data_IF_734624114942
#
_entry.id   IF_734624114942
#
_cell.length_a   1.000
_cell.length_b   1.000
_cell.length_c   1.000
_cell.angle_alpha   90.00
_cell.angle_beta   90.00
_cell.angle_gamma   90.00
#
_symmetry.space_group_name_H-M   'P 1'
#
loop_
_entity.id
_entity.type
_entity.pdbx_description
1 polymer ?
#
# COMPACT_ATOMS: atom_id res chain seq x y z
N UNK A 1 -39.60 28.19 -14.94
CA UNK A 1 -39.44 27.61 -13.73
C UNK A 1 -37.86 27.37 -13.01
N UNK A 2 -37.54 27.39 -11.64
CA UNK A 2 -36.64 26.96 -11.48
C UNK A 2 -36.10 25.32 -11.08
N UNK A 3 -34.90 25.05 -11.51
CA UNK A 3 -34.68 23.63 -11.45
C UNK A 3 -34.98 22.96 -10.06
N UNK A 4 -35.75 22.05 -9.94
CA UNK A 4 -35.94 21.53 -8.51
C UNK A 4 -34.63 20.86 -7.67
N UNK A 5 -34.89 21.20 -6.39
CA UNK A 5 -33.88 21.28 -5.81
C UNK A 5 -33.22 19.51 -5.35
N UNK A 6 -34.25 18.39 -5.41
CA UNK A 6 -33.90 17.16 -5.95
C UNK A 6 -32.78 17.27 -7.26
N UNK A 7 -33.34 17.66 -8.39
CA UNK A 7 -32.46 17.37 -9.72
C UNK A 7 -31.07 17.94 -9.39
N UNK A 8 -31.47 19.10 -8.78
CA UNK A 8 -29.57 20.15 -8.47
C UNK A 8 -28.83 18.90 -7.60
N UNK A 9 -29.24 18.44 -7.06
CA UNK A 9 -28.36 17.89 -5.59
C UNK A 9 -27.86 16.62 -6.78
N UNK A 10 -29.24 15.70 -7.22
CA UNK A 10 -28.29 14.47 -8.05
C UNK A 10 -26.90 15.11 -9.51
N UNK A 11 -27.66 16.08 -9.88
CA UNK A 11 -26.49 16.37 -10.73
C UNK A 11 -25.02 16.99 -10.05
N UNK A 12 -25.32 17.62 -9.54
CA UNK A 12 -24.03 18.61 -8.25
C UNK A 12 -23.18 16.51 -7.82
N UNK A 13 -23.67 15.55 -7.24
CA UNK A 13 -23.32 14.79 -6.60
C UNK A 13 -23.00 13.60 -7.60
N UNK A 14 -23.49 13.79 -8.68
CA UNK A 14 -22.79 12.65 -10.17
C UNK A 14 -21.52 13.09 -10.45
N UNK A 15 -22.15 14.51 -11.03
CA UNK A 15 -20.30 15.47 -11.33
C UNK A 15 -19.11 15.31 -10.69
N UNK A 16 -19.49 15.02 -9.52
CA UNK A 16 -18.26 15.32 -8.72
C UNK A 16 -18.31 16.81 -8.35
N UNK A 17 -18.83 18.08 -8.14
CA UNK A 17 -18.90 19.40 -8.61
C UNK A 17 -17.45 19.96 -9.98
N UNK A 18 -17.33 19.09 -10.87
CA UNK A 18 -16.67 19.01 -11.87
C UNK A 18 -17.04 19.38 -12.44
N UNK A 19 -16.61 20.60 -13.84
CA UNK A 19 -17.25 20.84 -15.14
C UNK A 19 -17.17 19.37 -16.52
N UNK A 20 -18.46 19.16 -16.87
CA UNK A 20 -18.17 17.86 -17.63
C UNK A 20 -17.24 17.59 -18.54
N UNK A 21 -17.21 18.92 -19.17
CA UNK A 21 -16.70 19.04 -20.44
C UNK A 21 -14.88 19.04 -19.95
N UNK A 22 -14.34 20.06 -19.08
CA UNK A 22 -13.18 20.39 -18.65
C UNK A 22 -12.52 19.75 -17.47
N UNK A 23 -13.26 19.35 -16.87
CA UNK A 23 -12.90 18.39 -15.48
C UNK A 23 -12.26 19.41 -14.53
N UNK A 24 -12.68 20.85 -14.88
CA UNK A 24 -11.97 21.68 -13.50
C UNK A 24 -13.30 21.42 -12.35
N UNK A 25 -12.74 21.86 -11.24
CA UNK A 25 -13.31 21.70 -9.97
C UNK A 25 -14.37 22.94 -9.86
N UNK A 26 -15.51 22.97 -9.87
CA UNK A 26 -16.71 24.23 -9.93
C UNK A 26 -17.06 24.88 -8.43
N UNK A 27 -15.99 24.21 -7.18
CA UNK A 27 -16.36 24.52 -5.76
C UNK A 27 -14.77 25.41 -5.35
N UNK A 28 -14.93 26.04 -4.70
CA UNK A 28 -13.57 26.73 -4.30
C UNK A 28 -14.15 27.02 -2.96
N UNK A 29 -12.88 26.30 -1.71
CA UNK A 29 -12.88 26.60 -0.35
C UNK A 29 -12.88 27.86 0.10
N UNK A 30 -13.57 28.26 1.36
CA UNK A 30 -13.81 29.71 1.47
C UNK A 30 -11.99 30.11 1.89
N UNK A 31 -11.42 30.91 1.25
CA UNK A 31 -10.49 31.68 1.66
C UNK A 31 -11.10 32.92 2.50
N UNK A 32 -10.64 32.65 3.87
CA UNK A 32 -10.51 33.84 5.13
C UNK A 32 -12.46 35.40 4.60
N UNK A 33 -13.24 34.57 4.86
CA UNK A 33 -14.56 35.77 5.26
C UNK A 33 -15.69 35.60 4.16
N UNK A 34 -15.33 34.63 2.80
CA UNK A 34 -16.51 34.94 1.95
C UNK A 34 -16.49 33.00 2.06
N UNK A 35 -17.90 32.34 2.56
CA UNK A 35 -17.91 31.20 2.58
C UNK A 35 -17.58 30.53 0.79
N UNK A 36 -17.28 29.21 1.23
CA UNK A 36 -17.26 28.55 -0.05
C UNK A 36 -18.47 28.67 -1.24
N UNK A 37 -17.41 28.92 -2.61
CA UNK A 37 -18.19 29.35 -3.46
C UNK A 37 -18.38 28.11 -4.77
N UNK A 38 -19.58 28.75 -5.09
CA UNK A 38 -19.81 27.20 -6.61
C UNK A 38 -20.00 28.48 -8.30
N UNK A 39 -18.96 27.65 -8.57
CA UNK A 39 -18.34 28.83 -9.98
C UNK A 39 -19.04 28.06 -11.07
N UNK A 40 -19.91 27.08 -11.13
CA UNK A 40 -20.55 25.92 -11.85
C UNK A 40 -21.80 26.30 -12.09
N UNK A 41 -22.19 25.72 -13.40
CA UNK A 41 -23.86 26.18 -14.17
C UNK A 41 -24.56 24.64 -13.96
N UNK A 42 -25.73 25.34 -14.08
CA UNK A 42 -26.44 23.38 -14.45
C UNK A 42 -27.13 24.49 -15.16
N UNK A 43 -26.59 23.85 -16.58
CA UNK A 43 -27.13 24.03 -18.09
C UNK A 43 -27.78 23.20 -18.30
N UNK A 44 -29.21 23.68 -18.84
CA UNK A 44 -30.00 23.12 -19.57
C UNK A 44 -29.49 22.51 -20.94
N UNK A 45 -29.69 20.61 -21.65
CA UNK A 45 -29.26 20.48 -22.71
C UNK A 45 -30.13 20.62 -23.98
N UNK A 46 -31.15 20.53 -23.68
CA UNK A 46 -32.28 21.39 -24.24
C UNK A 46 -33.08 22.72 -23.34
N UNK A 47 -32.99 23.85 -23.98
CA UNK A 47 -32.81 25.08 -23.19
C UNK A 47 -34.22 25.21 -23.50
N UNK A 48 -34.57 26.06 -21.89
CA UNK A 48 -35.86 26.05 -21.51
C UNK A 48 -36.99 26.84 -21.98
N UNK A 49 -36.45 28.47 -22.63
CA UNK A 49 -37.15 29.45 -23.08
C UNK A 49 -36.61 29.41 -24.72
N UNK A 50 -38.08 29.81 -25.22
CA UNK A 50 -38.14 30.16 -27.31
C UNK A 50 -37.09 30.61 -27.48
N UNK A 51 -36.12 31.16 -27.24
CA UNK A 51 -34.46 31.86 -27.01
C UNK A 51 -33.27 31.45 -26.83
N UNK A 52 -33.66 30.58 -26.24
CA UNK A 52 -31.96 29.71 -25.63
C UNK A 52 -31.99 28.30 -26.86
N UNK A 53 -30.83 28.64 -26.93
CA UNK A 53 -30.20 27.18 -27.67
C UNK A 53 -30.84 25.91 -27.30
N UNK A 54 -30.98 25.45 -28.49
CA UNK A 54 -31.55 23.58 -28.54
C UNK A 54 -33.09 23.77 -27.75
N UNK A 55 -33.75 24.87 -28.21
CA UNK A 55 -34.98 24.97 -28.02
C UNK A 55 -35.81 24.06 -28.48
N UNK A 56 -36.08 24.02 -29.93
CA UNK A 56 -36.54 23.77 -31.09
C UNK A 56 -36.42 21.83 -30.61
N UNK A 57 -37.07 21.64 -29.60
CA UNK A 57 -37.08 19.79 -29.41
C UNK A 57 -37.94 19.33 -29.21
N UNK A 58 -38.45 17.87 -29.45
CA UNK A 58 -40.10 17.42 -28.82
C UNK A 58 -39.56 17.12 -27.08
N UNK A 59 -38.86 17.51 -26.69
CA UNK A 59 -38.92 17.29 -25.14
C UNK A 59 -40.11 18.26 -24.39
N UNK A 60 -40.79 17.94 -23.90
CA UNK A 60 -41.87 18.69 -22.94
C UNK A 60 -40.71 19.58 -22.56
N UNK A 61 -42.01 21.13 -22.13
CA UNK A 61 -41.54 22.28 -21.24
C UNK A 61 -41.73 21.35 -19.93
N UNK A 62 -42.21 20.98 -18.97
CA UNK A 62 -42.02 19.90 -18.29
C UNK A 62 -40.85 19.12 -17.25
N UNK A 63 -40.25 18.40 -18.41
CA UNK A 63 -39.13 18.13 -18.40
C UNK A 63 -37.69 18.75 -18.63
N UNK A 64 -37.51 19.95 -19.03
CA UNK A 64 -36.78 20.73 -19.36
C UNK A 64 -35.72 21.15 -18.24
N UNK A 65 -36.55 21.17 -16.96
CA UNK A 65 -35.97 21.16 -15.76
C UNK A 65 -35.27 20.08 -14.85
N UNK A 66 -35.57 18.99 -15.85
CA UNK A 66 -35.08 17.84 -14.87
C UNK A 66 -33.96 17.26 -15.18
N UNK A 67 -33.32 16.53 -14.04
CA UNK A 67 -31.70 15.58 -13.96
C UNK A 67 -31.34 15.60 -15.38
N UNK A 68 -32.21 14.29 -15.77
CA UNK A 68 -31.80 13.71 -17.22
C UNK A 68 -31.17 14.99 -18.19
N UNK A 69 -31.92 16.53 -18.32
CA UNK A 69 -31.75 17.21 -19.17
C UNK A 69 -30.92 18.08 -18.98
N UNK A 70 -29.69 18.09 -17.88
CA UNK A 70 -29.05 18.98 -17.12
C UNK A 70 -28.09 18.45 -17.07
N UNK A 71 -26.69 19.40 -17.68
CA UNK A 71 -25.32 19.20 -17.40
C UNK A 71 -24.71 20.51 -16.79
N UNK A 72 -23.84 19.90 -16.02
CA UNK A 72 -23.15 20.74 -14.86
C UNK A 72 -21.61 21.27 -15.68
N UNK A 73 -21.47 22.95 -16.10
CA UNK A 73 -20.39 23.04 -16.43
C UNK A 73 -19.97 24.35 -16.13
N UNK A 74 -18.18 24.64 -16.05
CA UNK A 74 -17.87 25.60 -15.81
C UNK A 74 -18.82 26.77 -16.72
N UNK A 75 -18.49 28.03 -16.55
CA UNK A 75 -19.03 29.74 -17.36
C UNK A 75 -18.69 29.47 -18.82
N UNK A 76 -17.32 29.20 -19.20
CA UNK A 76 -16.63 29.41 -20.45
C UNK A 76 -16.93 28.11 -21.24
N UNK A 77 -17.51 26.71 -20.76
CA UNK A 77 -18.13 26.02 -21.32
C UNK A 77 -19.12 25.79 -22.02
N UNK A 78 -19.53 26.43 -20.94
CA UNK A 78 -21.30 27.10 -20.97
C UNK A 78 -21.78 27.86 -22.23
N UNK A 79 -20.74 28.87 -22.28
CA UNK A 79 -20.71 29.73 -23.08
C UNK A 79 -20.20 29.33 -24.76
N UNK A 80 -19.30 28.46 -24.32
CA UNK A 80 -18.97 27.60 -25.94
C UNK A 80 -20.57 26.80 -26.22
N UNK A 81 -21.10 26.07 -25.67
CA UNK A 81 -22.04 25.49 -26.07
C UNK A 81 -23.34 26.30 -26.72
N UNK A 82 -23.38 27.32 -26.26
CA UNK A 82 -24.08 28.20 -26.43
C UNK A 82 -24.16 29.02 -27.47
N UNK A 83 -22.88 29.32 -27.72
CA UNK A 83 -22.77 29.62 -28.94
C UNK A 83 -22.57 29.33 -30.23
N UNK A 84 -22.29 28.16 -29.84
CA UNK A 84 -21.86 26.49 -30.83
C UNK A 84 -22.94 25.61 -31.42
N UNK A 85 -24.57 25.93 -31.43
CA UNK A 85 -25.43 24.73 -31.27
C UNK A 85 -25.21 23.64 -32.14
N UNK A 86 -24.78 23.92 -33.55
CA UNK A 86 -24.18 22.88 -34.42
C UNK A 86 -23.18 21.86 -34.01
N UNK A 87 -21.76 22.20 -33.03
CA UNK A 87 -20.81 21.78 -32.71
C UNK A 87 -21.25 20.77 -31.75
N UNK A 88 -22.24 21.35 -31.41
CA UNK A 88 -22.94 20.86 -29.76
C UNK A 88 -24.35 20.29 -29.57
N UNK A 89 -24.93 19.46 -30.35
CA UNK A 89 -26.37 18.94 -30.89
C UNK A 89 -26.54 17.79 -29.51
N UNK A 90 -28.16 17.81 -29.03
CA UNK A 90 -28.59 17.36 -28.17
C UNK A 90 -27.65 16.14 -27.66
N UNK A 91 -27.95 15.30 -28.74
CA UNK A 91 -27.51 13.76 -28.43
C UNK A 91 -25.48 14.00 -28.08
N UNK A 92 -24.94 15.20 -28.48
CA UNK A 92 -23.59 14.95 -28.10
C UNK A 92 -23.36 15.52 -26.29
N UNK A 93 -24.00 16.64 -26.00
CA UNK A 93 -24.13 16.60 -25.09
C UNK A 93 -25.09 15.75 -23.91
N UNK A 94 -25.49 14.76 -24.20
CA UNK A 94 -25.88 14.22 -23.58
C UNK A 94 -24.79 13.19 -23.21
N UNK A 95 -24.07 12.76 -24.88
CA UNK A 95 -22.66 11.84 -24.61
C UNK A 95 -21.78 12.47 -23.55
N UNK A 96 -21.46 13.71 -23.37
CA UNK A 96 -20.53 13.99 -22.47
C UNK A 96 -20.55 13.72 -21.22
N UNK A 97 -22.34 14.36 -20.88
CA UNK A 97 -22.59 14.01 -19.60
C UNK A 97 -22.58 12.42 -19.27
N UNK A 98 -22.81 11.66 -19.80
CA UNK A 98 -22.64 10.22 -19.67
C UNK A 98 -21.08 9.55 -19.40
N UNK A 99 -20.81 10.29 -20.37
CA UNK A 99 -18.43 10.15 -19.97
C UNK A 99 -18.47 10.39 -18.96
N UNK A 100 -18.92 12.12 -18.29
CA UNK A 100 -18.64 12.72 -17.35
C UNK A 100 -18.73 11.98 -15.89
N UNK A 101 -20.16 11.43 -16.01
CA UNK A 101 -20.88 10.48 -14.89
C UNK A 101 -20.02 9.08 -14.44
N UNK A 102 -19.88 8.40 -15.86
CA UNK A 102 -18.97 7.10 -15.79
C UNK A 102 -17.41 7.55 -15.41
N UNK A 103 -17.04 8.76 -15.66
CA UNK A 103 -15.50 9.03 -15.20
C UNK A 103 -15.39 9.36 -13.58
N UNK A 104 -16.32 9.98 -13.42
CA UNK A 104 -16.06 9.89 -11.87
C UNK A 104 -16.64 8.75 -11.48
N UNK A 105 -17.87 7.91 -11.87
CA UNK A 105 -18.02 6.70 -10.73
C UNK A 105 -16.52 5.77 -10.93
N UNK A 106 -15.77 5.89 -12.01
CA UNK A 106 -14.32 5.05 -12.14
C UNK A 106 -13.38 5.57 -11.09
N UNK A 107 -12.96 7.08 -10.71
CA UNK A 107 -13.05 7.79 -9.67
C UNK A 107 -12.99 7.59 -8.40
N UNK A 108 -13.83 7.19 -8.36
CA UNK A 108 -14.52 6.75 -7.00
C UNK A 108 -14.78 5.60 -6.58
N UNK A 109 -14.56 4.75 -7.51
CA UNK A 109 -14.52 3.33 -6.84
C UNK A 109 -13.19 3.03 -6.23
N UNK A 110 -13.30 2.85 -4.90
CA UNK A 110 -12.55 2.51 -3.91
C UNK A 110 -11.41 1.53 -4.15
N UNK A 111 -10.26 2.35 -4.70
CA UNK A 111 -9.05 1.40 -5.23
C UNK A 111 -8.78 0.42 -4.26
N UNK A 112 -8.70 0.73 -2.73
CA UNK A 112 -8.68 0.25 -1.55
C UNK A 112 -10.13 -0.82 -1.29
N UNK A 113 -10.68 -1.07 -1.74
CA UNK A 113 -12.23 -1.85 -2.37
C UNK A 113 -11.09 -3.31 -2.58
N UNK A 114 -10.97 -2.28 -3.77
CA UNK A 114 -11.27 -3.86 -5.26
C UNK A 114 -9.23 -4.71 -4.65
N UNK A 115 -8.65 -4.72 -3.85
CA UNK A 115 -7.54 -4.92 -3.13
C UNK A 115 -7.45 -4.88 -1.71
N UNK A 116 -8.33 -5.08 -0.99
CA UNK A 116 -8.55 -4.78 0.17
C UNK A 116 -7.88 -5.94 1.08
N UNK A 117 -8.22 -7.67 0.41
CA UNK A 117 -7.58 -8.21 1.18
C UNK A 117 -5.73 -8.65 1.05
N UNK A 118 -5.41 -7.72 -0.20
CA UNK A 118 -3.97 -7.42 -0.59
C UNK A 118 -3.50 -6.32 0.88
N UNK A 119 -4.11 -5.21 0.94
CA UNK A 119 -4.01 -4.33 1.72
C UNK A 119 -3.73 -4.47 3.21
N UNK A 120 -4.88 -5.46 3.73
CA UNK A 120 -4.70 -6.01 4.75
C UNK A 120 -3.92 -6.76 4.89
N UNK A 121 -3.20 -7.57 4.40
CA UNK A 121 -2.08 -8.64 4.07
C UNK A 121 -0.82 -7.99 4.54
N UNK A 122 -0.78 -6.61 3.70
CA UNK A 122 0.24 -6.22 3.40
C UNK A 122 0.44 -5.16 4.99
N UNK A 123 -0.68 -5.25 5.52
CA UNK A 123 -0.36 -4.22 6.89
C UNK A 123 0.14 -5.27 7.95
N UNK A 124 -0.62 -6.52 7.67
CA UNK A 124 -0.16 -7.59 8.26
C UNK A 124 1.03 -8.02 8.59
N UNK A 125 1.94 -7.74 7.25
CA UNK A 125 2.96 -8.60 7.44
C UNK A 125 3.60 -7.13 7.87
N UNK A 126 4.32 -5.68 7.40
CA UNK A 126 4.39 -4.69 8.18
C UNK A 126 4.39 -4.79 9.30
N UNK A 127 3.69 -5.14 9.91
CA UNK A 127 3.27 -5.24 11.83
C UNK A 127 4.23 -6.53 12.25
N UNK A 128 4.08 -7.63 12.20
CA UNK A 128 4.62 -8.95 12.24
C UNK A 128 6.19 -8.62 11.81
N UNK A 129 6.29 -8.51 10.91
CA UNK A 129 8.02 -8.27 10.41
C UNK A 129 8.59 -7.26 11.52
N UNK A 130 7.61 -6.56 11.71
CA UNK A 130 7.94 -5.14 12.18
C UNK A 130 8.78 -3.79 12.04
N UNK A 131 8.19 -4.17 10.13
CA UNK A 131 9.49 -3.27 9.41
C UNK A 131 9.69 -2.18 9.52
N UNK A 132 8.74 -1.52 10.34
CA UNK A 132 9.15 0.05 10.87
C UNK A 132 10.63 0.18 11.41
N UNK A 133 11.12 -0.66 12.52
CA UNK A 133 11.74 -1.08 13.37
C UNK A 133 13.65 -2.01 12.72
N UNK A 134 13.50 -2.06 11.39
CA UNK A 134 14.15 -3.02 11.13
C UNK A 134 15.49 -3.17 10.75
N UNK A 135 15.74 -1.55 10.94
CA UNK A 135 17.63 -1.25 10.82
C UNK A 135 18.04 -1.95 12.36
N UNK A 136 17.30 -1.97 13.53
CA UNK A 136 17.57 -2.27 14.76
C UNK A 136 17.68 -3.56 14.89
N UNK A 137 16.49 -4.24 14.34
CA UNK A 137 16.17 -5.32 14.07
C UNK A 137 17.51 -6.16 13.21
N UNK A 138 17.86 -6.11 11.96
CA UNK A 138 19.10 -6.10 11.39
C UNK A 138 20.12 -6.04 11.99
N UNK A 139 20.67 -5.27 13.03
CA UNK A 139 22.17 -4.88 14.00
C UNK A 139 21.69 -6.24 14.88
N UNK A 140 20.71 -6.37 15.26
CA UNK A 140 20.42 -7.57 16.66
C UNK A 140 20.55 -8.98 16.32
N UNK A 141 19.52 -9.24 15.35
CA UNK A 141 19.72 -10.29 14.62
C UNK A 141 21.15 -10.70 14.13
N UNK A 142 21.72 -9.33 13.44
CA UNK A 142 23.35 -9.99 12.75
C UNK A 142 24.03 -10.93 13.57
N UNK A 143 23.83 -10.04 15.15
CA UNK A 143 24.82 -10.28 16.45
C UNK A 143 24.49 -11.47 16.62
N UNK A 144 23.20 -12.25 16.83
CA UNK A 144 22.54 -13.35 17.24
C UNK A 144 21.65 -13.21 18.23
N UNK A 145 20.90 -11.71 18.62
CA UNK A 145 20.51 -11.58 19.52
C UNK A 145 18.88 -10.99 18.82
N UNK A 146 17.64 -12.58 19.28
CA UNK A 146 16.50 -12.32 18.35
C UNK A 146 15.71 -12.54 19.82
N UNK A 147 15.00 -10.72 19.91
CA UNK A 147 14.09 -10.56 20.94
C UNK A 147 13.04 -11.39 20.91
N UNK A 148 11.98 -12.22 21.89
CA UNK A 148 11.05 -12.84 21.98
C UNK A 148 9.54 -12.15 21.58
N UNK A 149 9.48 -10.61 21.66
CA UNK A 149 8.66 -10.24 20.77
C UNK A 149 8.79 -10.34 18.90
N UNK A 150 9.86 -9.94 18.64
CA UNK A 150 10.10 -10.20 17.64
C UNK A 150 10.08 -11.84 16.97
N UNK A 151 10.45 -12.46 17.62
CA UNK A 151 10.33 -13.71 17.14
C UNK A 151 8.87 -14.68 17.31
N UNK A 152 7.51 -14.12 18.29
CA UNK A 152 6.44 -14.32 18.05
C UNK A 152 5.93 -13.79 17.15
N UNK A 153 5.84 -12.63 16.82
CA UNK A 153 5.30 -11.61 16.07
C UNK A 153 5.96 -12.87 14.74
N UNK A 154 6.66 -13.02 14.06
CA UNK A 154 7.10 -13.60 12.63
C UNK A 154 6.66 -14.91 12.71
N UNK A 155 6.32 -15.75 14.14
CA UNK A 155 5.84 -17.22 14.39
C UNK A 155 4.12 -16.98 13.82
N UNK A 156 3.40 -15.88 14.80
CA UNK A 156 1.96 -15.48 13.79
C UNK A 156 2.47 -15.26 12.39
N UNK A 157 3.53 -14.16 11.62
CA UNK A 157 3.14 -14.03 10.68
C UNK A 157 3.14 -15.58 9.57
N UNK A 158 3.95 -16.87 10.18
CA UNK A 158 4.18 -17.60 9.57
C UNK A 158 3.13 -18.59 9.44
N UNK A 159 2.61 -18.30 10.42
CA UNK A 159 1.06 -19.08 10.92
C UNK A 159 -0.20 -18.47 10.08
N UNK A 160 -0.06 -17.56 9.62
CA UNK A 160 -1.04 -16.77 8.80
C UNK A 160 -0.92 -17.07 7.24
N UNK A 161 0.12 -17.03 7.06
CA UNK A 161 0.89 -16.95 5.76
C UNK A 161 0.76 -18.69 5.36
N UNK A 162 0.65 -19.40 5.94
CA UNK A 162 0.42 -21.43 5.95
C UNK A 162 -1.07 -21.16 5.55
N UNK A 163 -1.88 -20.71 6.07
CA UNK A 163 -3.64 -20.33 6.47
C UNK A 163 -4.12 -20.13 5.09
N UNK A 164 -3.15 -18.96 4.02
CA UNK A 164 -3.80 -18.18 2.66
C UNK A 164 -3.91 -19.08 1.70
N UNK A 165 -5.30 -18.86 1.26
CA UNK A 165 -5.86 -19.47 0.25
C UNK A 165 -6.01 -18.43 -0.97
N UNK A 166 -5.03 -18.35 -1.82
CA UNK A 166 -4.65 -17.17 -3.12
C UNK A 166 -5.78 -17.26 -3.60
N UNK A 167 -5.97 -16.13 -4.14
CA UNK A 167 -7.10 -15.87 -5.00
C UNK A 167 -6.69 -15.49 -6.37
N UNK A 168 -5.30 -15.79 -7.04
CA UNK A 168 -4.62 -15.75 -8.42
C UNK A 168 -5.22 -13.80 -8.90
N UNK A 169 -5.35 -13.24 -8.05
CA UNK A 169 -5.86 -11.88 -8.91
C UNK A 169 -4.75 -11.36 -9.22
N UNK A 170 -3.59 -11.33 -8.57
CA UNK A 170 -2.61 -10.61 -8.83
C UNK A 170 -1.34 -11.88 -8.90
N UNK A 171 -0.81 -12.44 -9.63
CA UNK A 171 0.07 -13.27 -9.17
C UNK A 171 1.49 -13.53 -8.56
N UNK A 172 2.30 -12.57 -9.91
CA UNK A 172 3.28 -11.71 -9.07
C UNK A 172 3.56 -11.36 -7.91
N UNK A 173 2.48 -10.78 -7.15
CA UNK A 173 2.57 -9.80 -5.68
C UNK A 173 2.46 -11.38 -5.24
N UNK A 174 1.30 -12.07 -5.36
CA UNK A 174 0.97 -13.45 -4.35
C UNK A 174 2.37 -14.51 -4.17
N UNK A 175 3.49 -14.54 -5.35
CA UNK A 175 4.72 -15.12 -5.41
C UNK A 175 5.75 -14.54 -4.88
N UNK A 176 5.65 -13.11 -4.78
CA UNK A 176 6.75 -12.39 -4.08
C UNK A 176 5.99 -12.52 -2.42
N UNK A 177 4.87 -12.48 -1.88
CA UNK A 177 4.54 -12.92 -0.36
C UNK A 177 5.38 -14.20 -0.14
N UNK A 178 5.06 -15.44 -1.40
CA UNK A 178 5.34 -16.76 -0.90
C UNK A 178 6.83 -16.56 -0.85
N UNK A 179 7.65 -16.12 -1.42
CA UNK A 179 8.77 -15.78 -1.33
C UNK A 179 8.97 -15.59 -0.17
N UNK A 180 9.09 -14.28 0.17
CA UNK A 180 9.66 -13.73 1.36
C UNK A 180 8.81 -14.96 2.85
N UNK A 181 7.73 -15.25 2.43
CA UNK A 181 7.49 -16.38 3.70
C UNK A 181 8.41 -17.07 3.69
N UNK A 182 8.87 -17.77 2.96
CA UNK A 182 9.58 -18.94 2.92
C UNK A 182 10.86 -18.26 3.32
N UNK A 183 11.41 -17.27 3.06
CA UNK A 183 12.75 -16.96 3.24
C UNK A 183 12.94 -16.55 4.84
N UNK A 184 11.75 -16.12 5.42
CA UNK A 184 11.82 -15.59 6.99
C UNK A 184 11.41 -16.78 7.42
N UNK A 185 10.51 -17.72 7.25
CA UNK A 185 10.61 -18.94 7.73
C UNK A 185 11.25 -19.75 8.07
N UNK A 186 12.33 -20.06 7.18
CA UNK A 186 14.01 -20.72 6.88
C UNK A 186 15.03 -20.23 7.97
N UNK A 187 14.84 -18.20 7.80
CA UNK A 187 15.89 -17.79 9.08
C UNK A 187 15.33 -18.26 10.30
N UNK A 188 13.69 -17.98 10.77
CA UNK A 188 12.93 -18.36 11.65
C UNK A 188 13.73 -19.50 12.60
N UNK A 189 13.58 -20.40 11.40
CA UNK A 189 13.61 -21.66 11.93
C UNK A 189 15.53 -22.28 12.29
N UNK A 190 15.80 -21.87 10.94
CA UNK A 190 17.36 -21.97 11.20
C UNK A 190 18.12 -21.01 12.61
N UNK A 191 17.80 -20.29 13.23
CA UNK A 191 18.05 -19.37 14.09
C UNK A 191 17.63 -20.26 15.41
N UNK A 192 16.42 -21.03 15.34
CA UNK A 192 15.84 -21.53 16.64
C UNK A 192 16.32 -23.03 16.56
N UNK A 193 17.10 -23.19 15.72
CA UNK A 193 17.64 -24.63 16.23
C UNK A 193 18.64 -25.04 17.00
N UNK A 194 19.66 -23.58 16.99
CA UNK A 194 20.73 -23.51 17.83
C UNK A 194 20.66 -22.64 18.66
N UNK A 195 19.85 -22.29 19.39
CA UNK A 195 19.51 -20.78 20.20
C UNK A 195 18.76 -21.70 21.49
N UNK A 196 18.73 -20.91 22.74
CA UNK A 196 17.98 -20.69 23.84
C UNK A 196 17.69 -19.25 24.09
N UNK A 197 16.62 -19.13 25.03
CA UNK A 197 15.79 -18.50 25.69
C UNK A 197 16.80 -17.90 26.40
N UNK A 198 17.56 -16.50 27.13
CA UNK A 198 17.83 -15.63 28.14
C UNK A 198 16.71 -15.23 28.91
N UNK A 199 16.71 -14.69 30.18
CA UNK A 199 15.69 -13.52 31.04
C UNK A 199 16.29 -12.53 30.63
N UNK A 200 15.90 -11.71 30.27
CA UNK A 200 17.03 -9.93 30.36
C UNK A 200 16.07 -9.55 31.66
N UNK A 201 17.44 -9.80 32.50
CA UNK A 201 16.69 -9.00 33.85
C UNK A 201 17.19 -7.51 34.11
N UNK A 202 17.13 -6.89 32.76
CA UNK A 202 17.11 -5.71 32.67
C UNK A 202 16.05 -5.18 32.38
N UNK A 203 15.41 -4.61 33.48
CA UNK A 203 13.53 -4.24 33.55
C UNK A 203 13.54 -2.94 31.91
N UNK A 204 12.54 -3.60 31.40
CA UNK A 204 12.07 -2.88 30.05
C UNK A 204 12.12 -3.41 28.68
N UNK A 205 12.95 -4.68 28.84
CA UNK A 205 13.23 -4.78 27.66
C UNK A 205 12.50 -6.48 27.35
N UNK A 206 12.40 -7.07 26.24
CA UNK A 206 11.95 -8.36 25.96
C UNK A 206 12.67 -9.13 25.97
N UNK A 207 12.55 -10.43 26.76
CA UNK A 207 13.78 -11.97 26.57
C UNK A 207 14.47 -11.66 25.40
N UNK A 208 15.17 -12.77 25.21
CA UNK A 208 16.50 -12.47 23.95
C UNK A 208 16.47 -14.43 23.73
N UNK A 209 16.38 -14.91 22.60
CA UNK A 209 17.01 -15.94 22.20
C UNK A 209 18.44 -15.48 21.82
N UNK A 210 19.10 -16.54 22.00
CA UNK A 210 20.79 -16.07 21.51
C UNK A 210 21.26 -17.69 21.22
N UNK A 211 22.67 -17.48 21.02
CA UNK A 211 23.54 -19.05 20.86
C UNK A 211 23.35 -19.84 22.41
N UNK A 212 23.09 -20.82 22.14
CA UNK A 212 22.96 -21.73 23.11
C UNK A 212 24.76 -22.11 23.44
N UNK A 213 24.91 -21.40 24.90
CA UNK A 213 26.46 -21.56 25.26
C UNK A 213 26.84 -22.89 26.30
N UNK A 214 26.14 -23.83 26.40
CA UNK A 214 26.33 -24.15 27.42
C UNK A 214 27.17 -25.74 26.94
N UNK A 215 28.05 -25.90 26.01
CA UNK A 215 28.99 -26.78 25.34
C UNK A 215 30.27 -25.73 26.20
N UNK A 216 30.41 -24.25 26.52
CA UNK A 216 31.30 -23.64 27.36
C UNK A 216 31.36 -24.03 28.59
N UNK A 217 30.26 -23.98 29.26
CA UNK A 217 30.02 -23.95 31.09
C UNK A 217 29.98 -25.87 31.35
N UNK A 218 29.43 -26.47 30.36
CA UNK A 218 29.10 -27.76 31.39
C UNK A 218 29.97 -28.97 31.14
N UNK A 219 31.30 -29.44 31.88
CA UNK A 219 32.09 -30.05 31.47
C UNK A 219 31.48 -31.15 30.45
N UNK A 220 31.45 -31.03 29.02
CA UNK A 220 30.89 -31.95 28.55
C UNK A 220 31.66 -34.18 28.33
N UNK A 221 30.49 -34.35 29.21
CA UNK A 221 30.73 -35.68 29.58
C UNK A 221 30.51 -36.57 28.27
N UNK A 222 29.88 -35.99 27.33
CA UNK A 222 29.87 -36.90 26.05
C UNK A 222 29.45 -36.53 24.89
N UNK A 223 30.17 -35.02 24.24
CA UNK A 223 30.45 -34.27 23.26
C UNK A 223 31.92 -33.53 23.43
N UNK A 224 32.91 -34.06 22.26
CA UNK A 224 34.28 -32.99 22.70
C UNK A 224 33.78 -31.59 22.34
N UNK A 225 34.17 -30.26 22.96
CA UNK A 225 34.15 -29.19 22.91
C UNK A 225 34.47 -28.51 21.75
N UNK A 226 35.40 -29.11 20.82
CA UNK A 226 35.43 -28.63 19.80
C UNK A 226 34.37 -28.81 18.71
N UNK A 227 33.68 -30.23 18.57
CA UNK A 227 32.76 -30.55 17.85
C UNK A 227 31.86 -29.93 18.30
N UNK A 228 31.10 -29.56 19.25
CA UNK A 228 30.25 -28.33 20.02
C UNK A 228 30.36 -26.88 19.21
N UNK A 229 31.57 -26.59 19.67
CA UNK A 229 32.24 -24.55 19.11
C UNK A 229 32.03 -25.12 17.72
N UNK A 230 32.42 -26.36 16.59
CA UNK A 230 32.31 -25.77 15.35
C UNK A 230 30.90 -25.98 14.93
N UNK A 231 29.78 -27.28 15.76
CA UNK A 231 28.72 -26.82 15.01
C UNK A 231 27.55 -25.42 15.10
N UNK A 232 28.60 -24.79 16.44
CA UNK A 232 27.91 -23.16 16.75
C UNK A 232 28.37 -22.11 15.77
N UNK A 233 29.48 -21.94 15.26
CA UNK A 233 30.16 -22.03 14.33
C UNK A 233 29.20 -22.17 12.64
N UNK A 234 28.90 -23.21 12.35
CA UNK A 234 28.13 -23.48 11.34
C UNK A 234 26.69 -23.37 11.34
N UNK A 235 26.31 -23.11 12.29
CA UNK A 235 24.95 -23.00 12.53
C UNK A 235 24.83 -21.03 12.56
N UNK A 236 25.83 -20.53 12.90
CA UNK A 236 26.11 -19.20 12.79
C UNK A 236 25.94 -18.41 11.12
N UNK A 237 27.04 -19.33 10.74
CA UNK A 237 27.20 -19.16 9.24
C UNK A 237 25.85 -18.98 8.75
N UNK A 238 25.25 -20.58 8.88
CA UNK A 238 23.45 -20.20 8.05
C UNK A 238 22.93 -19.47 8.46
N UNK A 239 22.63 -19.36 9.85
CA UNK A 239 21.42 -18.01 10.34
C UNK A 239 21.49 -16.69 9.47
N UNK A 240 23.04 -16.34 9.65
CA UNK A 240 23.33 -15.10 8.41
C UNK A 240 23.18 -15.17 7.29
N UNK A 241 23.69 -16.03 6.56
CA UNK A 241 22.89 -16.47 5.08
C UNK A 241 21.44 -16.39 5.00
N UNK A 242 20.49 -16.46 5.74
CA UNK A 242 19.52 -16.55 5.86
C UNK A 242 19.34 -15.55 6.05
N UNK A 243 19.44 -14.15 6.94
CA UNK A 243 18.98 -13.49 7.55
C UNK A 243 19.53 -11.96 5.88
N UNK A 244 20.36 -12.54 5.25
CA UNK A 244 20.91 -12.01 4.23
C UNK A 244 19.39 -12.21 3.03
N UNK A 245 19.27 -13.30 2.85
CA UNK A 245 18.39 -13.92 1.81
C UNK A 245 17.07 -13.22 2.41
N UNK A 246 16.67 -12.90 3.54
CA UNK A 246 15.45 -12.51 3.93
C UNK A 246 15.45 -11.13 3.18
N UNK A 247 16.56 -9.70 3.40
CA UNK A 247 16.76 -8.95 3.34
C UNK A 247 16.49 -8.60 1.47
N UNK A 248 17.30 -9.91 0.68
CA UNK A 248 16.72 -10.09 -0.47
C UNK A 248 15.89 -9.86 -0.86
N UNK A 249 14.47 -10.86 -0.13
CA UNK A 249 13.53 -11.07 0.00
C UNK A 249 12.02 -10.38 -0.14
N UNK A 250 12.47 -9.05 1.16
CA UNK A 250 12.12 -7.94 1.70
C UNK A 250 12.01 -6.98 0.33
N UNK A 251 12.94 -6.78 -0.35
CA UNK A 251 13.18 -5.54 -1.16
C UNK A 251 12.90 -6.16 -2.47
N UNK A 252 12.98 -7.41 -3.14
CA UNK A 252 12.05 -8.05 -4.25
C UNK A 252 10.30 -7.55 -3.68
N UNK A 253 10.03 -7.79 -2.61
CA UNK A 253 8.97 -8.34 -2.09
C UNK A 253 8.05 -6.71 -2.34
N UNK A 254 8.39 -5.65 -1.60
CA UNK A 254 8.66 -4.25 -1.71
C UNK A 254 8.73 -3.79 -2.72
N UNK A 255 9.63 -3.91 -4.05
CA UNK A 255 9.46 -3.39 -5.43
C UNK A 255 7.99 -4.02 -6.04
N UNK A 256 7.62 -5.45 -6.08
CA UNK A 256 6.73 -5.58 -6.49
C UNK A 256 5.29 -5.00 -5.94
N UNK A 257 5.36 -4.86 -4.54
CA UNK A 257 4.20 -4.13 -3.83
C UNK A 257 4.07 -2.21 -4.75
N UNK A 258 5.29 -1.98 -4.79
CA UNK A 258 5.16 -0.63 -5.19
C UNK A 258 5.19 -0.78 -6.81
N UNK A 259 5.29 -1.50 -7.62
CA UNK A 259 4.35 -1.50 -8.67
C UNK A 259 2.76 -2.51 -9.49
N UNK A 260 2.31 -2.89 -7.91
CA UNK A 260 1.52 -3.28 -8.05
C UNK A 260 -0.07 -2.74 -7.25
N UNK A 261 0.33 -2.41 -6.29
CA UNK A 261 -0.90 -2.04 -5.40
C UNK A 261 -0.60 -0.49 -4.33
N UNK A 262 0.40 -0.12 -3.78
CA UNK A 262 1.06 0.76 -3.38
C UNK A 262 2.10 1.30 -4.11
N UNK A 263 2.30 2.01 -4.57
CA UNK A 263 3.20 3.12 -5.60
C UNK A 263 4.83 3.97 -4.58
N UNK A 264 4.03 4.33 -3.34
CA UNK A 264 4.86 4.98 -2.27
C UNK A 264 5.46 4.02 -1.19
N UNK A 265 5.10 2.82 -1.37
CA UNK A 265 5.27 1.83 -0.32
C UNK A 265 7.04 2.10 -0.08
N UNK A 266 7.32 1.91 1.45
CA UNK A 266 8.74 2.69 1.84
C UNK A 266 9.10 3.64 1.24
N UNK A 267 8.60 4.25 0.41
CA UNK A 267 9.79 4.95 -0.68
C UNK A 267 10.30 6.17 -0.48
N UNK A 268 10.13 6.54 1.32
CA UNK A 268 11.15 7.52 1.99
C UNK A 268 12.12 6.49 2.77
N UNK A 269 11.73 5.57 3.09
CA UNK A 269 12.96 4.55 3.98
C UNK A 269 13.97 3.99 3.28
N UNK A 270 13.67 3.74 1.98
CA UNK A 270 14.25 3.12 0.81
C UNK A 270 14.19 1.44 0.89
N UNK A 271 15.38 0.85 0.58
CA UNK A 271 15.96 -0.38 0.61
C UNK A 271 16.20 -0.64 2.18
N UNK A 272 15.60 -2.24 2.78
CA UNK A 272 15.65 -2.90 3.96
C UNK A 272 17.26 -3.35 3.17
N UNK A 273 17.89 -3.28 4.31
CA UNK A 273 19.27 -3.23 4.81
C UNK A 273 19.85 -4.32 5.89
N UNK A 274 21.38 -4.46 6.31
CA UNK A 274 21.47 -4.80 7.39
C UNK A 274 22.62 -4.22 7.95
N UNK A 275 22.35 -3.69 8.88
CA UNK A 275 23.13 -2.31 10.01
C UNK A 275 24.09 -3.32 10.91
N UNK A 276 25.07 -3.17 10.52
CA UNK A 276 26.43 -3.90 11.29
C UNK A 276 26.86 -2.34 12.28
N UNK A 277 25.90 -1.79 13.04
CA UNK A 277 27.02 -0.77 13.28
C UNK A 277 28.22 -1.07 14.16
N UNK A 278 28.10 -1.98 15.30
CA UNK A 278 29.29 -2.47 15.95
C UNK A 278 30.40 -3.10 15.42
N UNK A 279 30.44 -3.30 13.95
CA UNK A 279 31.56 -3.63 13.15
C UNK A 279 31.65 -5.48 13.62
N UNK A 280 30.22 -6.10 14.26
CA UNK A 280 30.26 -7.46 14.28
C UNK A 280 30.90 -8.74 13.55
N UNK A 281 30.72 -8.30 12.24
CA UNK A 281 31.48 -9.26 10.79
C UNK A 281 32.40 -8.35 10.50
N UNK A 282 32.70 -7.23 10.86
CA UNK A 282 33.92 -6.48 10.44
C UNK A 282 34.68 -5.74 11.36
N UNK A 283 35.44 -6.20 11.94
CA UNK A 283 36.66 -6.01 13.13
C UNK A 283 36.33 -4.74 13.69
N UNK A 284 35.33 -4.74 14.79
CA UNK A 284 34.53 -3.58 15.22
C UNK A 284 34.68 -1.91 13.93
N UNK A 285 34.45 -2.08 12.66
CA UNK A 285 34.03 -1.20 11.73
C UNK A 285 32.53 -0.92 11.75
N UNK A 286 31.62 -0.17 11.80
CA UNK A 286 30.42 -0.37 11.07
C UNK A 286 30.51 -0.10 9.70
N UNK A 287 29.44 -1.64 9.25
CA UNK A 287 29.60 -1.61 7.58
C UNK A 287 27.88 -1.61 7.57
N UNK A 288 27.10 -1.08 6.35
CA UNK A 288 26.18 -1.30 6.09
C UNK A 288 25.80 -2.69 4.71
N UNK A 289 25.42 -3.68 4.86
CA UNK A 289 25.22 -4.66 3.93
C UNK A 289 23.74 -4.40 2.95
N UNK A 290 23.93 -4.63 1.55
CA UNK A 290 22.67 -4.26 1.01
C UNK A 290 22.81 -5.65 -0.24
N UNK A 291 22.23 -6.91 0.10
CA UNK A 291 22.01 -8.22 -0.23
C UNK A 291 21.64 -7.67 -1.57
N UNK A 292 21.97 -8.21 -2.62
CA UNK A 292 21.21 -8.37 -3.79
C UNK A 292 20.98 -9.19 -4.79
N UNK A 293 21.26 -10.42 -3.91
CA UNK A 293 21.42 -11.74 -4.49
C UNK A 293 21.17 -12.90 -3.68
N UNK A 294 20.81 -13.63 -3.52
CA UNK A 294 20.42 -15.31 -2.83
C UNK A 294 21.56 -16.00 -2.44
N UNK A 295 21.71 -15.96 -1.15
CA UNK A 295 23.09 -16.91 -0.65
C UNK A 295 22.56 -18.65 -0.68
N UNK A 296 23.39 -19.42 -0.73
CA UNK A 296 22.98 -20.95 -0.52
C UNK A 296 23.72 -20.95 0.61
N UNK A 297 22.57 -22.03 1.51
CA UNK A 297 22.75 -22.20 2.88
C UNK A 297 23.37 -23.52 3.36
N UNK A 298 23.51 -23.94 2.32
CA UNK A 298 24.39 -25.71 2.11
C UNK A 298 25.88 -25.77 3.27
#
# INVERSE_FOLDING_TARGET
MSIPSKDQRILLGRSAGRCSIGKAKLTVDASNKSGATIFGEMCHIVGEKKKSARFESPMEIEDRNRYHNLILLCRNHHKIIDDNEESYPIEKLHQIKADHELWVEEKLIDKDSENKFYNDLLEFTVLNLQLEYWDFHSDELLRGLYRVDLSENITNYCKKMHRIVWTRKIPELEEAFENLFIRISQFHEVFHSNSRLRPNNKGGSSDIYQEDFSYKTDGLEYTPYSEAAEKAKQWKDKYIKCLFNCVVALNEWAEIVRKTIKPDFFLSQGKFIIDDQLGYTNGSKSVIYTPESYIDIE
#
